data_IF_205537399051
#
_entry.id   IF_205537399051
#
_cell.length_a   1.000
_cell.length_b   1.000
_cell.length_c   1.000
_cell.angle_alpha   90.00
_cell.angle_beta   90.00
_cell.angle_gamma   90.00
#
_symmetry.space_group_name_H-M   'P 1'
#
loop_
_entity.id
_entity.type
_entity.pdbx_description
1 polymer ?
#
# COMPACT_ATOMS: atom_id res chain seq x y z
N UNK A 1 8.15 -0.05 8.87
CA UNK A 1 7.24 1.39 9.37
C UNK A 1 6.31 2.27 8.27
N UNK A 2 5.03 2.44 8.40
CA UNK A 2 4.25 2.64 7.20
C UNK A 2 3.90 4.36 7.98
N UNK A 3 3.86 4.44 6.71
CA UNK A 3 3.97 6.41 6.91
C UNK A 3 3.14 6.82 5.26
N UNK A 4 2.18 8.08 5.73
CA UNK A 4 1.39 8.70 4.37
C UNK A 4 2.22 9.02 3.04
N UNK A 5 2.14 8.50 2.10
CA UNK A 5 3.28 8.64 0.70
C UNK A 5 3.09 10.42 1.01
N UNK A 6 4.60 10.50 1.05
CA UNK A 6 4.89 12.14 0.79
C UNK A 6 5.48 12.27 -1.21
N UNK A 7 6.03 13.33 -1.57
CA UNK A 7 5.66 13.62 -2.69
C UNK A 7 7.51 13.45 -2.95
N UNK A 8 8.32 13.23 -2.19
CA UNK A 8 9.60 12.93 -2.00
C UNK A 8 10.24 11.59 -2.17
N UNK A 9 8.81 10.60 -1.48
CA UNK A 9 8.77 9.16 -1.69
C UNK A 9 8.53 8.49 -2.97
N UNK A 10 7.73 9.45 -4.11
CA UNK A 10 7.10 8.80 -5.08
C UNK A 10 7.90 7.80 -5.71
N UNK A 11 9.56 7.85 -6.18
CA UNK A 11 10.15 6.65 -6.62
C UNK A 11 10.05 5.63 -6.00
N UNK A 12 10.46 5.95 -4.08
CA UNK A 12 10.82 4.44 -3.71
C UNK A 12 9.14 3.83 -3.64
N UNK A 13 7.95 4.48 -3.70
CA UNK A 13 6.67 3.86 -3.87
C UNK A 13 6.39 3.21 -5.07
N UNK A 14 7.32 3.98 -6.21
CA UNK A 14 6.92 2.68 -7.58
C UNK A 14 7.81 1.65 -7.60
N UNK A 15 9.13 1.97 -7.12
CA UNK A 15 9.95 0.68 -6.52
C UNK A 15 8.80 -0.61 -5.73
N UNK A 16 8.26 -0.18 -4.82
CA UNK A 16 7.68 -0.87 -3.71
C UNK A 16 6.19 -1.51 -4.88
N UNK A 17 5.50 -0.51 -5.67
CA UNK A 17 4.30 -1.18 -6.98
C UNK A 17 4.70 -2.22 -7.66
N UNK A 18 6.58 -2.71 -7.74
CA UNK A 18 6.71 -3.24 -8.51
C UNK A 18 6.86 -4.86 -8.34
N UNK A 19 6.63 -4.74 -6.91
CA UNK A 19 6.79 -6.00 -5.98
C UNK A 19 5.11 -7.43 -6.22
N UNK A 20 4.84 -6.71 -6.48
CA UNK A 20 3.42 -7.15 -6.98
C UNK A 20 2.92 -6.71 -8.20
N UNK A 21 2.78 -7.29 -9.22
CA UNK A 21 2.49 -6.49 -10.86
C UNK A 21 1.04 -6.42 -10.93
N UNK A 22 0.52 -7.09 -10.25
CA UNK A 22 -1.20 -6.95 -10.49
C UNK A 22 -1.90 -5.85 -9.83
N UNK A 23 -1.39 -5.93 -8.82
CA UNK A 23 -2.12 -4.90 -7.20
C UNK A 23 -0.97 -3.55 -7.38
N UNK A 24 0.23 -3.60 -7.52
CA UNK A 24 0.92 -2.35 -7.70
C UNK A 24 0.62 -1.48 -9.05
N UNK A 25 0.23 -2.50 -10.24
CA UNK A 25 -0.18 -1.75 -11.63
C UNK A 25 -1.54 -1.01 -11.11
N UNK A 26 -2.45 -1.11 -10.29
CA UNK A 26 -3.84 -0.91 -10.16
C UNK A 26 -3.55 0.38 -9.12
N UNK A 27 -2.43 0.25 -7.77
CA UNK A 27 -2.03 1.27 -6.92
C UNK A 27 -1.55 2.46 -7.73
N UNK A 28 -0.89 2.48 -8.64
CA UNK A 28 -0.08 3.26 -9.44
C UNK A 28 -1.38 3.70 -10.47
N UNK A 29 -2.04 3.03 -10.96
CA UNK A 29 -3.07 3.92 -11.42
C UNK A 29 -4.24 4.46 -10.64
N UNK A 30 -4.19 4.42 -9.56
CA UNK A 30 -4.60 4.84 -8.35
C UNK A 30 -4.17 6.31 -8.60
N UNK A 31 -2.55 5.93 -8.17
CA UNK A 31 -1.98 7.42 -7.71
C UNK A 31 -2.07 8.42 -9.09
N UNK A 32 -2.16 7.93 -10.38
CA UNK A 32 -1.77 8.71 -11.43
C UNK A 32 -3.47 9.88 -11.28
N UNK A 33 -4.85 8.91 -11.29
CA UNK A 33 -5.60 9.57 -11.23
C UNK A 33 -6.13 10.56 -10.18
N UNK A 34 -5.59 10.11 -8.94
CA UNK A 34 -5.84 11.06 -7.84
C UNK A 34 -5.03 12.14 -7.61
N UNK A 35 -3.98 11.47 -7.02
CA UNK A 35 -2.96 12.27 -7.09
C UNK A 35 -2.67 12.35 -5.34
N UNK A 36 -1.69 12.72 -5.16
CA UNK A 36 -1.30 12.76 -3.14
C UNK A 36 -2.75 13.41 -2.74
N UNK A 37 -2.99 14.94 -3.47
CA UNK A 37 -3.75 16.08 -2.56
C UNK A 37 -5.12 15.41 -2.09
N UNK A 38 -6.00 14.44 -3.33
CA UNK A 38 -7.17 13.85 -3.25
C UNK A 38 -7.34 12.84 -1.85
N UNK A 39 -8.54 13.25 -1.10
CA UNK A 39 -8.85 13.02 -0.21
C UNK A 39 -9.53 11.66 -0.59
N UNK A 40 -10.32 11.30 -1.47
CA UNK A 40 -10.95 9.89 -2.15
C UNK A 40 -9.80 8.85 -2.25
N UNK A 41 -8.21 9.18 -2.01
CA UNK A 41 -7.81 7.82 -1.91
C UNK A 41 -6.63 8.14 -1.42
N UNK A 42 -5.84 7.44 -0.32
CA UNK A 42 -4.66 7.60 -0.16
C UNK A 42 -3.93 6.62 0.00
N UNK A 43 -2.39 7.25 0.02
CA UNK A 43 -1.14 6.48 -0.22
C UNK A 43 -0.60 6.26 0.90
N UNK A 44 0.06 4.96 1.03
CA UNK A 44 1.00 4.60 2.12
C UNK A 44 2.40 4.26 1.39
N UNK A 45 3.41 4.30 2.31
CA UNK A 45 4.77 3.69 2.16
C UNK A 45 5.14 3.17 3.06
N UNK A 46 5.61 1.78 3.31
CA UNK A 46 6.36 0.83 4.47
C UNK A 46 7.44 0.63 4.05
N UNK A 47 8.56 1.05 4.49
CA UNK A 47 9.77 0.88 4.84
C UNK A 47 10.45 0.07 5.67
N UNK A 48 11.40 -0.53 5.82
CA UNK A 48 12.05 -1.75 6.20
C UNK A 48 13.46 -2.46 5.72
N UNK A 49 13.92 -1.85 7.42
CA UNK A 49 15.53 -1.61 7.12
C UNK A 49 16.02 -0.88 5.79
N UNK A 50 15.47 0.35 6.31
CA UNK A 50 15.71 1.65 5.17
C UNK A 50 15.37 0.99 3.34
N UNK A 51 14.75 0.18 3.22
CA UNK A 51 14.05 -0.11 2.15
C UNK A 51 12.66 -0.03 2.17
N UNK A 52 12.39 0.25 0.90
CA UNK A 52 10.88 0.55 0.35
C UNK A 52 10.60 -1.22 0.99
N UNK A 53 9.58 -1.52 1.10
CA UNK A 53 8.70 -2.92 1.56
C UNK A 53 7.56 -2.99 1.13
N UNK A 54 6.56 -2.33 1.04
CA UNK A 54 5.36 -2.17 0.84
C UNK A 54 4.84 -0.73 -0.19
N UNK A 55 4.35 -1.02 -0.92
CA UNK A 55 3.41 0.27 -1.32
C UNK A 55 1.71 0.04 -1.23
N UNK A 56 0.94 0.86 -0.56
CA UNK A 56 -0.35 0.84 -0.27
C UNK A 56 -1.04 1.59 -0.68
N UNK A 57 -2.69 1.64 -1.01
CA UNK A 57 -3.77 2.62 -1.59
C UNK A 57 -4.67 2.11 -0.79
N UNK A 58 -5.46 3.22 -0.24
CA UNK A 58 -6.69 3.22 0.34
C UNK A 58 -7.73 3.86 -0.56
N UNK A 59 -8.74 2.97 -1.13
CA UNK A 59 -9.84 4.12 -1.42
C UNK A 59 -11.37 3.35 -0.77
N UNK A 60 -11.90 3.99 -0.43
CA UNK A 60 -13.06 4.06 0.86
C UNK A 60 -12.86 2.86 1.62
N UNK A 61 -13.41 1.99 1.79
CA UNK A 61 -13.50 1.01 2.13
C UNK A 61 -12.20 -0.35 1.59
N UNK A 62 -11.63 -0.06 0.84
CA UNK A 62 -10.80 -0.92 -0.08
C UNK A 62 -9.08 -0.54 0.09
N UNK A 63 -8.72 -1.53 0.87
CA UNK A 63 -7.26 -1.68 0.78
C UNK A 63 -6.32 -2.69 -0.73
N UNK A 64 -5.03 -1.80 -1.27
CA UNK A 64 -4.27 -2.53 -2.12
C UNK A 64 -3.13 -2.55 -1.77
N UNK A 65 -2.69 -3.53 -1.75
CA UNK A 65 -1.44 -3.62 -1.30
C UNK A 65 -0.37 -4.01 -2.23
N UNK A 66 1.21 -3.76 -2.65
CA UNK A 66 1.71 -4.28 -2.93
C UNK A 66 3.12 -4.84 -2.48
N UNK A 67 3.53 -6.01 -1.69
CA UNK A 67 4.44 -6.49 -0.39
C UNK A 67 5.91 -7.19 -1.34
N UNK A 68 6.89 -6.65 -0.94
CA UNK A 68 7.84 -7.37 -0.83
C UNK A 68 8.17 -8.90 -0.54
N UNK A 69 8.52 -10.13 -1.40
CA UNK A 69 8.36 -10.93 -1.25
C UNK A 69 9.26 -11.10 0.28
N UNK A 70 9.04 -11.90 1.36
CA UNK A 70 9.43 -11.54 2.72
C UNK A 70 9.48 -11.09 3.91
N UNK A 71 8.59 -10.19 3.46
CA UNK A 71 8.49 -8.81 4.25
C UNK A 71 7.52 -9.39 5.34
N UNK A 72 7.27 -8.87 6.59
CA UNK A 72 6.72 -9.04 7.64
C UNK A 72 5.21 -8.33 7.33
N UNK A 73 4.29 -8.58 7.96
CA UNK A 73 3.35 -7.78 7.62
C UNK A 73 2.36 -7.40 8.99
N UNK A 74 3.31 -7.44 10.05
CA UNK A 74 2.97 -6.20 11.33
C UNK A 74 2.04 -5.37 11.39
N UNK A 75 3.57 -4.25 10.26
CA UNK A 75 2.86 -2.78 10.58
C UNK A 75 1.83 -2.77 9.69
N UNK A 76 1.77 -3.42 8.49
CA UNK A 76 -0.01 -3.51 7.53
C UNK A 76 -0.84 -3.69 8.07
N UNK A 77 -0.92 -4.54 9.35
CA UNK A 77 -1.99 -5.10 9.92
C UNK A 77 -2.43 -4.27 10.65
N UNK A 78 -1.48 -3.46 11.72
CA UNK A 78 -1.34 -2.49 12.22
C UNK A 78 -2.73 -1.38 11.52
N UNK A 79 -2.08 -1.31 10.34
CA UNK A 79 -2.92 0.54 9.10
C UNK A 79 -4.06 -0.44 9.11
N UNK A 80 -4.69 -1.75 8.74
CA UNK A 80 -6.06 -2.43 8.45
C UNK A 80 -6.64 -1.96 9.45
N UNK A 81 -6.17 -2.99 10.61
CA UNK A 81 -7.14 -2.52 11.99
C UNK A 81 -7.57 -1.15 12.20
N UNK A 82 -6.60 -0.52 12.24
CA UNK A 82 -6.87 1.22 12.17
C UNK A 82 -8.40 1.48 11.42
N UNK A 83 -8.53 1.10 10.58
CA UNK A 83 -9.68 1.29 9.54
C UNK A 83 -10.95 1.16 9.54
N UNK A 84 -11.87 1.87 10.45
CA UNK A 84 -13.52 1.47 10.67
C UNK A 84 -14.09 1.15 9.06
N UNK A 85 -14.54 -0.25 9.04
CA UNK A 85 -15.44 -0.72 8.48
C UNK A 85 -14.80 -1.14 7.09
N UNK A 86 -13.36 -1.44 6.93
CA UNK A 86 -12.62 -1.89 5.70
C UNK A 86 -13.12 -3.45 5.22
N UNK A 87 -13.76 -2.99 4.33
CA UNK A 87 -14.85 -4.26 3.82
C UNK A 87 -13.30 -5.54 2.88
N UNK A 88 -12.39 -4.55 1.86
CA UNK A 88 -11.73 -5.74 1.13
C UNK A 88 -9.94 -5.09 1.13
N UNK A 89 -8.91 -6.53 1.07
CA UNK A 89 -8.04 -6.46 1.35
C UNK A 89 -7.72 -6.51 -0.25
N UNK A 90 -6.99 -6.23 -1.24
CA UNK A 90 -6.30 -6.71 -2.29
C UNK A 90 -5.15 -6.90 -2.56
N UNK A 91 -4.52 -7.90 -2.68
CA UNK A 91 -3.24 -8.12 -2.53
C UNK A 91 -2.72 -10.04 -2.99
N UNK A 92 -1.75 -10.14 -2.63
CA UNK A 92 -1.49 -11.26 -2.75
C UNK A 92 -2.16 -11.86 -1.72
N UNK A 93 -2.63 -13.29 -2.54
CA UNK A 93 -3.52 -14.04 -1.62
C UNK A 93 -2.92 -14.50 -0.16
N UNK A 94 -1.46 -14.76 -0.19
CA UNK A 94 -0.95 -14.89 1.33
C UNK A 94 -0.76 -13.36 2.34
N UNK A 95 -0.82 -12.49 1.51
CA UNK A 95 -0.94 -11.02 2.28
C UNK A 95 -2.77 -10.61 2.35
N UNK A 96 -3.35 -11.21 1.77
CA UNK A 96 -4.70 -10.94 1.94
C UNK A 96 -5.50 -11.99 3.11
N UNK A 97 -5.03 -12.89 3.20
CA UNK A 97 -5.37 -13.98 4.38
C UNK A 97 -4.65 -13.44 5.83
N UNK A 98 -3.09 -12.68 5.33
CA UNK A 98 -2.64 -12.43 6.79
C UNK A 98 -3.41 -11.38 7.56
N UNK A 99 -4.13 -10.31 6.61
CA UNK A 99 -4.41 -8.94 7.00
C UNK A 99 -5.94 -9.01 7.76
#
# INVERSE_FOLDING_TARGET
MVRELTRERTEDFQTACAYERVFGSEILTLLRVYGLEDDQVRFYLEEQEGRPAAAIALQDRALWVSVRPGTGVEDLAVLAQSIDGLLEVNGDLAIAEAL
#
